data_IF_323272210586
#
_entry.id   IF_323272210586
#
_cell.length_a   1.000
_cell.length_b   1.000
_cell.length_c   1.000
_cell.angle_alpha   90.00
_cell.angle_beta   90.00
_cell.angle_gamma   90.00
#
_symmetry.space_group_name_H-M   'P 1'
#
loop_
_entity.id
_entity.type
_entity.pdbx_description
1 polymer ?
#
# COMPACT_ATOMS: atom_id res chain seq x y z
N UNK A 1 -12.26 6.37 -21.88
CA UNK A 1 -13.63 6.31 -20.98
C UNK A 1 -14.26 4.71 -21.35
N UNK A 2 -13.19 3.74 -21.67
CA UNK A 2 -14.05 2.39 -21.81
C UNK A 2 -13.11 1.35 -21.28
N UNK A 3 -12.92 1.48 -19.76
CA UNK A 3 -11.94 0.37 -18.83
C UNK A 3 -13.00 -0.31 -17.59
N UNK A 4 -14.13 0.61 -17.87
CA UNK A 4 -15.06 0.82 -16.25
C UNK A 4 -15.99 -0.26 -16.04
N UNK A 5 -16.41 -1.22 -17.56
CA UNK A 5 -17.36 -2.63 -17.72
C UNK A 5 -17.03 -3.16 -17.19
N UNK A 6 -15.33 -3.64 -17.45
CA UNK A 6 -15.23 -5.17 -17.05
C UNK A 6 -14.97 -5.50 -15.32
N UNK A 7 -14.58 -4.93 -14.64
CA UNK A 7 -14.40 -5.30 -13.18
C UNK A 7 -15.44 -5.02 -12.64
N UNK A 8 -16.92 -4.74 -12.89
CA UNK A 8 -18.03 -5.42 -11.90
C UNK A 8 -17.80 -6.59 -12.58
N UNK A 9 -18.59 -7.28 -13.29
CA UNK A 9 -18.42 -8.81 -13.54
C UNK A 9 -17.52 -9.78 -12.42
N UNK A 10 -16.45 -9.08 -12.27
CA UNK A 10 -15.45 -10.15 -11.89
C UNK A 10 -15.90 -10.40 -9.52
N UNK A 11 -16.59 -8.73 -9.30
CA UNK A 11 -16.91 -8.46 -7.90
C UNK A 11 -18.33 -9.54 -7.45
N UNK A 12 -19.34 -10.06 -8.61
CA UNK A 12 -20.26 -10.65 -8.24
C UNK A 12 -20.49 -12.07 -8.37
N UNK A 13 -19.01 -12.65 -9.43
CA UNK A 13 -18.49 -14.24 -8.88
C UNK A 13 -18.25 -14.48 -7.72
N UNK A 14 -17.11 -13.25 -7.22
CA UNK A 14 -16.21 -14.05 -5.72
C UNK A 14 -17.37 -13.95 -4.49
N UNK A 15 -18.37 -13.21 -4.33
CA UNK A 15 -19.40 -13.45 -3.10
C UNK A 15 -20.19 -14.72 -2.68
N UNK A 16 -20.42 -15.41 -4.58
CA UNK A 16 -21.27 -16.70 -3.95
C UNK A 16 -20.05 -17.77 -3.67
N UNK A 17 -18.47 -17.58 -3.81
CA UNK A 17 -17.45 -18.43 -3.15
C UNK A 17 -17.09 -18.11 -1.87
N UNK A 18 -17.32 -16.93 -1.26
CA UNK A 18 -17.22 -16.88 -0.08
C UNK A 18 -18.29 -17.48 1.05
N UNK A 19 -19.34 -18.04 0.82
CA UNK A 19 -20.51 -18.71 1.75
C UNK A 19 -19.67 -19.97 1.95
N UNK A 20 -18.97 -21.17 1.48
CA UNK A 20 -18.11 -22.13 1.94
C UNK A 20 -17.04 -22.37 2.63
N UNK A 21 -16.58 -21.07 2.63
CA UNK A 21 -15.60 -20.76 3.77
C UNK A 21 -16.12 -21.20 5.16
N UNK A 22 -15.55 -22.02 5.88
CA UNK A 22 -15.41 -21.74 7.61
C UNK A 22 -14.81 -20.56 7.75
N UNK A 23 -15.14 -19.77 8.97
CA UNK A 23 -15.00 -19.04 9.58
C UNK A 23 -14.08 -18.90 9.89
N UNK A 24 -12.73 -18.73 9.31
CA UNK A 24 -11.26 -18.71 9.87
C UNK A 24 -11.18 -17.11 10.41
N UNK A 25 -10.93 -17.07 11.59
CA UNK A 25 -10.25 -15.96 12.19
C UNK A 25 -9.15 -15.30 11.59
N UNK A 26 -9.19 -14.78 10.81
CA UNK A 26 -7.96 -13.96 9.97
C UNK A 26 -7.60 -12.83 10.97
N UNK A 27 -6.23 -13.20 11.66
CA UNK A 27 -5.48 -11.84 12.52
C UNK A 27 -4.58 -11.23 11.61
N UNK A 28 -4.37 -9.78 12.35
CA UNK A 28 -3.73 -8.67 11.52
C UNK A 28 -2.13 -9.30 11.56
N UNK A 29 -1.85 -9.67 10.63
CA UNK A 29 -0.53 -9.91 10.06
C UNK A 29 0.39 -8.94 9.27
N UNK A 30 2.10 -8.67 10.35
CA UNK A 30 2.98 -8.08 9.31
C UNK A 30 3.86 -8.52 8.39
N UNK A 31 3.63 -9.66 8.45
CA UNK A 31 4.75 -10.71 7.27
C UNK A 31 4.14 -10.89 5.92
N UNK A 32 4.36 -10.17 4.76
CA UNK A 32 3.33 -9.73 3.79
C UNK A 32 4.71 -9.60 3.22
N UNK A 33 4.40 -9.97 1.34
CA UNK A 33 4.53 -8.86 0.22
C UNK A 33 3.27 -8.76 -0.52
N UNK A 34 3.30 -7.17 -1.34
CA UNK A 34 2.15 -7.05 -1.81
C UNK A 34 2.81 -6.63 -3.03
N UNK A 35 1.96 -6.68 -3.78
CA UNK A 35 1.84 -6.00 -5.13
C UNK A 35 0.87 -4.87 -4.97
N UNK A 36 0.89 -3.61 -5.95
CA UNK A 36 -0.21 -2.87 -5.74
C UNK A 36 -0.08 -1.96 -7.62
N UNK A 37 -1.01 -1.85 -8.31
CA UNK A 37 -1.24 -1.25 -9.41
C UNK A 37 -1.72 0.44 -9.23
N UNK A 38 -1.07 0.94 -9.40
CA UNK A 38 -1.04 2.96 -8.65
C UNK A 38 -1.27 3.29 -10.19
N UNK A 39 -2.45 4.46 -9.97
CA UNK A 39 -3.45 5.36 -10.97
C UNK A 39 -2.89 6.56 -9.94
N UNK A 40 -2.44 7.62 -10.78
CA UNK A 40 -2.00 8.87 -10.86
C UNK A 40 -2.88 9.90 -11.27
N UNK A 41 -3.88 10.67 -10.49
CA UNK A 41 -4.96 11.02 -11.62
C UNK A 41 -4.44 12.16 -12.22
N UNK A 42 -4.32 13.33 -11.08
CA UNK A 42 -4.16 14.74 -11.30
C UNK A 42 -2.31 15.06 -12.28
N UNK A 43 -1.41 14.42 -12.29
CA UNK A 43 -0.35 13.85 -12.76
C UNK A 43 -0.34 13.28 -13.97
N UNK A 44 -1.35 12.67 -14.26
CA UNK A 44 -1.33 11.55 -15.40
C UNK A 44 0.08 10.45 -15.45
N UNK A 45 -0.04 9.55 -14.70
CA UNK A 45 1.08 8.69 -14.55
C UNK A 45 0.03 7.20 -13.99
N UNK A 46 1.15 6.39 -14.14
CA UNK A 46 0.48 4.89 -13.69
C UNK A 46 1.73 4.30 -13.10
N UNK A 47 1.84 3.68 -12.23
CA UNK A 47 2.65 2.75 -12.08
C UNK A 47 2.61 1.03 -11.28
N UNK A 48 3.42 0.84 -10.41
CA UNK A 48 3.24 -0.23 -9.51
C UNK A 48 4.38 -0.03 -8.62
N UNK A 49 3.82 -0.84 -7.38
CA UNK A 49 4.37 -0.81 -6.25
C UNK A 49 4.61 -2.32 -5.25
N UNK A 50 5.75 -2.52 -5.44
CA UNK A 50 5.48 -3.84 -4.33
C UNK A 50 6.56 -3.17 -2.74
N UNK A 51 5.99 -4.10 -1.98
CA UNK A 51 6.33 -3.93 -0.73
C UNK A 51 6.78 -5.70 -0.23
N UNK A 52 7.42 -5.53 1.02
CA UNK A 52 7.73 -6.43 1.83
C UNK A 52 7.55 -6.15 3.26
N UNK A 53 7.21 -6.91 4.02
CA UNK A 53 7.09 -6.24 5.49
C UNK A 53 7.39 -8.05 6.28
N UNK A 54 8.38 -7.71 7.17
CA UNK A 54 8.48 -8.87 8.15
C UNK A 54 8.72 -8.68 9.31
N UNK A 55 7.63 -9.27 10.23
CA UNK A 55 7.66 -9.05 11.62
C UNK A 55 8.90 -9.69 12.24
N UNK A 56 9.78 -8.81 13.20
CA UNK A 56 10.75 -9.77 13.93
C UNK A 56 10.33 -10.61 15.27
N UNK A 57 9.02 -9.10 15.85
CA UNK A 57 8.59 -9.76 17.01
C UNK A 57 7.08 -9.41 17.47
N UNK A 58 6.48 -9.17 18.01
CA UNK A 58 5.09 -8.72 18.71
C UNK A 58 4.89 -7.38 18.18
N UNK A 59 6.12 -6.50 18.17
CA UNK A 59 5.82 -5.26 18.11
C UNK A 59 6.71 -4.43 16.94
N UNK A 60 7.62 -4.99 16.45
CA UNK A 60 8.99 -4.52 15.49
C UNK A 60 8.83 -4.77 14.13
N UNK A 61 8.58 -4.47 13.47
CA UNK A 61 8.80 -5.20 11.64
C UNK A 61 9.56 -4.51 10.98
N UNK A 62 10.52 -5.03 10.13
CA UNK A 62 11.24 -4.58 8.48
C UNK A 62 10.29 -4.34 7.67
N UNK A 63 10.46 -3.38 6.42
CA UNK A 63 9.76 -2.73 5.84
C UNK A 63 10.45 -2.53 4.45
N UNK A 64 10.75 -3.17 3.32
CA UNK A 64 11.23 -2.88 2.19
C UNK A 64 10.05 -2.37 1.23
N UNK A 65 10.32 -1.48 0.02
CA UNK A 65 9.86 -1.36 -1.16
C UNK A 65 10.50 -0.51 -2.65
N UNK A 66 9.70 -0.73 -3.37
CA UNK A 66 9.89 -0.40 -4.61
C UNK A 66 8.65 -0.14 -5.39
N UNK A 67 9.14 0.91 -6.01
CA UNK A 67 7.55 1.53 -6.75
C UNK A 67 8.44 2.21 -8.16
N UNK A 68 7.52 1.82 -9.13
CA UNK A 68 8.30 2.81 -10.83
C UNK A 68 6.69 3.16 -11.02
N UNK A 69 6.88 4.33 -11.76
CA UNK A 69 5.70 5.50 -12.10
C UNK A 69 6.45 5.45 -13.53
N UNK A 70 5.43 5.73 -14.17
CA UNK A 70 5.88 5.91 -15.49
C UNK A 70 4.75 7.69 -15.62
N UNK A 71 4.80 8.94 -15.89
CA UNK A 71 4.41 10.07 -15.90
C UNK A 71 4.14 10.55 -17.62
N UNK A 72 3.82 11.47 -17.71
CA UNK A 72 3.41 12.06 -19.26
C UNK A 72 4.58 12.57 -19.46
N UNK A 73 4.85 12.90 -20.69
CA UNK A 73 5.73 13.80 -21.36
C UNK A 73 7.56 12.65 -21.11
N UNK A 74 6.95 11.65 -21.34
CA UNK A 74 8.42 10.70 -20.89
C UNK A 74 9.38 10.58 -19.29
N UNK A 75 8.88 10.83 -18.70
CA UNK A 75 9.43 10.93 -17.24
C UNK A 75 8.89 10.05 -16.67
N UNK A 76 10.06 9.17 -15.97
CA UNK A 76 10.11 7.59 -15.13
C UNK A 76 10.31 7.87 -13.89
N UNK A 77 10.30 7.45 -13.02
CA UNK A 77 10.75 7.33 -11.63
C UNK A 77 10.74 6.36 -10.97
N UNK A 78 11.40 6.24 -10.31
CA UNK A 78 11.74 4.47 -9.95
C UNK A 78 12.34 4.99 -8.15
N UNK A 79 11.68 4.15 -7.12
CA UNK A 79 11.86 4.40 -5.32
C UNK A 79 12.47 3.34 -4.96
N UNK A 80 13.44 3.58 -4.13
CA UNK A 80 13.42 2.19 -3.25
C UNK A 80 13.50 2.48 -2.10
N UNK A 81 12.73 1.88 -1.28
CA UNK A 81 12.95 2.51 0.60
C UNK A 81 13.22 0.78 1.07
N UNK A 82 13.82 1.38 2.43
CA UNK A 82 14.01 0.62 3.62
C UNK A 82 13.70 1.14 4.85
N UNK A 83 13.49 0.47 5.84
CA UNK A 83 13.04 0.70 7.19
C UNK A 83 12.39 -0.04 8.17
N UNK A 84 11.99 0.49 9.10
CA UNK A 84 11.27 0.08 10.45
C UNK A 84 9.94 0.47 10.84
N UNK A 85 9.42 -0.63 11.49
CA UNK A 85 8.13 -0.16 11.58
C UNK A 85 8.06 -0.44 13.23
N UNK A 86 6.82 0.24 14.25
CA UNK A 86 6.46 -0.15 15.49
C UNK A 86 4.70 0.08 15.48
N UNK A 87 4.63 -1.58 15.66
CA UNK A 87 3.18 -1.45 16.09
C UNK A 87 2.62 -1.50 17.50
N UNK A 88 1.79 -1.17 18.07
CA UNK A 88 1.35 -1.14 19.12
C UNK A 88 -0.13 -1.96 19.16
N UNK A 89 -0.04 -2.84 19.79
CA UNK A 89 -1.55 -3.98 19.60
C UNK A 89 -2.41 -3.22 20.64
N UNK A 90 -3.15 -3.19 19.79
CA UNK A 90 -4.33 -2.07 21.09
C UNK A 90 -5.46 -2.82 21.44
N UNK A 91 -5.70 -3.49 20.37
CA UNK A 91 -7.00 -4.56 20.81
C UNK A 91 -7.12 -5.80 19.79
N UNK A 92 -7.40 -6.71 19.66
CA UNK A 92 -7.83 -8.01 18.98
C UNK A 92 -7.76 -7.54 17.25
N UNK A 93 -8.30 -6.88 17.05
CA UNK A 93 -9.12 -6.06 16.12
C UNK A 93 -7.80 -5.04 15.09
N UNK A 94 -7.25 -4.40 16.01
CA UNK A 94 -6.79 -2.80 15.58
C UNK A 94 -5.90 -2.85 16.27
N UNK A 95 -4.88 -2.50 15.25
CA UNK A 95 -3.40 -1.57 15.56
C UNK A 95 -3.06 -0.58 15.40
N UNK A 96 -2.26 0.37 16.26
CA UNK A 96 -1.69 1.41 15.80
C UNK A 96 -0.37 0.94 15.13
N UNK A 97 -0.04 2.01 14.04
CA UNK A 97 1.21 1.26 13.60
C UNK A 97 2.04 2.90 13.07
N UNK A 98 3.81 2.46 13.16
CA UNK A 98 4.21 4.11 13.00
C UNK A 98 5.57 3.11 12.11
N UNK A 99 5.87 3.79 10.87
CA UNK A 99 7.33 3.49 10.42
C UNK A 99 8.32 4.86 10.03
N UNK A 100 9.46 4.26 9.95
CA UNK A 100 10.37 5.03 9.31
C UNK A 100 11.22 4.44 8.24
N UNK A 101 11.81 4.96 7.51
CA UNK A 101 12.21 4.47 6.23
C UNK A 101 13.06 5.55 5.59
N UNK A 102 14.06 4.82 4.76
CA UNK A 102 14.99 5.54 4.02
C UNK A 102 14.48 5.88 2.85
N UNK A 103 14.43 6.25 1.86
CA UNK A 103 13.95 6.38 0.49
C UNK A 103 15.06 6.90 -0.01
N UNK A 104 15.65 6.55 -1.64
CA UNK A 104 15.85 7.08 -2.11
C UNK A 104 15.03 6.62 -3.54
N UNK A 105 14.80 8.05 -4.32
CA UNK A 105 14.17 8.10 -5.75
C UNK A 105 15.40 8.64 -6.71
N UNK A 106 15.38 7.80 -8.03
CA UNK A 106 15.88 8.25 -9.49
C UNK A 106 14.53 9.13 -10.17
N UNK A 107 14.71 9.99 -10.98
CA UNK A 107 13.49 10.56 -12.13
C UNK A 107 14.57 10.21 -13.30
N UNK A 108 14.14 9.81 -14.09
CA UNK A 108 14.52 10.01 -15.52
C UNK A 108 13.64 11.00 -16.55
N UNK A 109 14.23 12.07 -16.84
CA UNK A 109 13.54 12.55 -17.98
C UNK A 109 14.34 12.84 -19.00
N UNK A 110 13.95 13.81 -20.51
CA UNK A 110 13.85 13.72 -21.48
C UNK A 110 15.38 14.53 -21.68
N UNK A 111 16.10 15.62 -20.41
CA UNK A 111 16.33 16.09 -20.08
C UNK A 111 18.07 16.14 -19.57
N UNK A 112 17.83 14.56 -18.98
CA UNK A 112 18.88 13.88 -17.86
C UNK A 112 18.26 13.68 -17.15
N UNK A 113 18.59 12.62 -16.28
CA UNK A 113 18.64 11.72 -15.04
C UNK A 113 18.86 12.76 -13.05
N UNK A 114 17.83 12.78 -12.50
CA UNK A 114 18.63 13.47 -11.40
C UNK A 114 17.98 12.26 -10.32
N UNK A 115 18.51 12.06 -9.21
CA UNK A 115 18.50 11.24 -8.14
C UNK A 115 18.26 11.87 -6.65
N UNK A 116 17.36 11.74 -5.61
CA UNK A 116 17.19 12.28 -4.46
C UNK A 116 16.97 11.34 -3.42
N UNK A 117 17.75 11.39 -2.16
CA UNK A 117 17.46 10.68 -1.32
C UNK A 117 16.95 11.09 0.48
N UNK A 118 16.22 10.38 1.09
CA UNK A 118 15.92 11.26 2.51
C UNK A 118 14.98 10.15 3.38
N UNK A 119 14.02 10.61 4.21
CA UNK A 119 13.44 10.04 5.06
C UNK A 119 11.62 9.92 4.66
N UNK A 120 11.19 8.47 4.84
CA UNK A 120 9.71 8.72 5.30
C UNK A 120 9.00 8.56 6.79
N UNK A 121 8.08 9.27 7.28
CA UNK A 121 7.41 8.67 8.54
C UNK A 121 6.20 8.34 7.91
N UNK A 122 5.61 7.55 8.75
CA UNK A 122 4.24 7.30 8.58
C UNK A 122 3.51 7.04 10.04
N UNK A 123 2.34 7.59 10.54
CA UNK A 123 1.35 6.63 11.52
C UNK A 123 0.04 7.14 10.76
N UNK A 124 -0.30 5.83 11.76
CA UNK A 124 -1.59 4.90 10.92
C UNK A 124 -2.67 4.31 12.04
N UNK A 125 -3.81 3.68 11.56
CA UNK A 125 -3.93 2.91 12.54
C UNK A 125 -4.78 1.82 11.15
N UNK A 126 -4.55 0.49 11.92
CA UNK A 126 -5.24 -0.97 10.86
C UNK A 126 -5.76 -1.56 11.77
N UNK A 127 -7.16 -2.16 10.90
CA UNK A 127 -8.40 -2.73 11.78
C UNK A 127 -9.08 -3.59 11.24
N UNK A 128 -9.48 -5.20 11.64
CA UNK A 128 -10.69 -6.12 11.12
C UNK A 128 -12.20 -5.19 11.45
N UNK A 129 -12.78 -4.77 10.41
CA UNK A 129 -13.99 -4.52 10.74
C UNK A 129 -15.33 -5.44 10.50
N UNK A 130 -14.43 -6.80 9.60
CA UNK A 130 -15.39 -8.28 9.78
C UNK A 130 -13.85 -8.98 9.74
N UNK A 131 -14.61 -10.09 10.29
CA UNK A 131 -13.20 -11.51 10.21
C UNK A 131 -12.79 -11.12 9.08
N UNK A 132 -13.11 -10.91 7.45
CA UNK A 132 -12.16 -10.95 6.34
C UNK A 132 -12.12 -9.38 5.43
N UNK A 133 -12.69 -8.06 6.34
CA UNK A 133 -12.58 -7.24 5.98
C UNK A 133 -11.33 -6.10 6.82
N UNK A 134 -10.33 -5.91 6.46
CA UNK A 134 -9.22 -5.44 7.02
C UNK A 134 -9.44 -3.25 6.43
N UNK A 135 -9.60 -2.42 7.20
CA UNK A 135 -9.55 -1.11 6.87
C UNK A 135 -8.30 -0.28 7.81
N UNK A 136 -8.08 0.23 6.81
CA UNK A 136 -6.42 1.08 7.62
C UNK A 136 -6.36 2.26 7.03
N UNK A 137 -5.76 3.43 7.40
CA UNK A 137 -6.11 4.86 7.62
C UNK A 137 -4.52 5.03 8.25
N UNK A 138 -3.64 6.08 7.36
CA UNK A 138 -2.66 6.39 7.73
C UNK A 138 -2.67 7.72 7.32
N UNK A 139 -1.27 9.03 7.89
CA UNK A 139 -0.72 9.85 7.76
C UNK A 139 0.60 9.44 7.26
N UNK A 140 1.69 9.88 6.08
CA UNK A 140 2.84 9.80 5.53
C UNK A 140 3.12 11.28 4.91
N UNK A 141 4.68 11.23 5.70
CA UNK A 141 5.58 12.47 5.54
C UNK A 141 6.61 11.67 4.61
N UNK A 142 6.68 12.47 3.78
CA UNK A 142 7.92 12.43 3.33
C UNK A 142 8.88 13.81 2.71
N UNK A 143 9.85 13.27 3.00
CA UNK A 143 11.19 14.30 3.26
C UNK A 143 12.20 14.11 2.41
N UNK A 144 12.51 14.48 0.81
CA UNK A 144 13.35 14.35 0.10
C UNK A 144 13.73 16.14 0.04
N UNK A 145 14.15 16.35 -1.18
CA UNK A 145 14.80 17.38 -1.73
C UNK A 145 13.18 18.82 -1.33
N UNK A 146 12.22 17.84 -1.77
CA UNK A 146 10.87 18.74 -1.39
C UNK A 146 10.02 17.77 -0.74
N UNK A 147 9.53 18.25 0.34
CA UNK A 147 8.88 17.26 1.50
C UNK A 147 7.25 17.21 1.25
N UNK A 148 6.63 16.13 1.28
CA UNK A 148 5.56 16.16 0.91
C UNK A 148 4.51 15.26 2.08
N UNK A 149 3.69 15.65 1.84
CA UNK A 149 2.60 14.80 3.14
C UNK A 149 1.28 14.61 2.44
N UNK A 150 0.51 13.14 2.78
CA UNK A 150 -0.26 12.64 2.09
C UNK A 150 -1.17 11.51 3.41
N UNK A 151 -2.39 11.52 2.98
CA UNK A 151 -3.58 10.70 3.76
C UNK A 151 -3.71 9.37 2.79
N UNK A 152 -3.58 8.25 3.28
CA UNK A 152 -3.98 7.27 3.08
C UNK A 152 -4.96 6.39 3.25
N UNK A 153 -6.17 5.75 2.85
CA UNK A 153 -7.19 5.14 3.20
C UNK A 153 -7.25 4.08 2.08
N UNK A 154 -7.57 2.55 3.15
CA UNK A 154 -7.34 1.75 2.46
C UNK A 154 -8.62 0.56 2.72
N UNK A 155 -8.87 -0.27 1.80
CA UNK A 155 -9.91 -1.56 2.31
C UNK A 155 -9.06 -2.87 1.78
N UNK A 156 -8.80 -3.79 2.16
CA UNK A 156 -8.55 -4.88 1.92
C UNK A 156 -9.49 -6.09 2.58
N UNK A 157 -9.80 -7.11 1.34
CA UNK A 157 -10.46 -8.39 1.66
C UNK A 157 -9.79 -9.82 1.42
N UNK A 158 -9.73 -10.15 2.55
CA UNK A 158 -8.97 -11.78 2.42
C UNK A 158 -9.73 -12.54 2.46
N UNK A 159 -9.34 -13.29 1.08
CA UNK A 159 -9.92 -14.62 0.79
C UNK A 159 -9.93 -16.20 1.55
N UNK A 160 -8.74 -15.59 2.05
CA UNK A 160 -7.88 -16.91 3.06
C UNK A 160 -7.14 -16.41 3.62
N UNK A 161 -6.06 -17.13 4.92
CA UNK A 161 -5.10 -16.46 5.78
C UNK A 161 -3.58 -16.17 4.96
N UNK A 162 -3.69 -16.40 3.64
CA UNK A 162 -2.61 -16.29 3.04
C UNK A 162 -2.80 -14.70 1.51
N UNK A 163 -4.50 -14.68 1.81
CA UNK A 163 -4.05 -13.73 0.46
C UNK A 163 -4.94 -12.96 0.85
N UNK A 164 -4.92 -11.59 0.19
CA UNK A 164 -5.93 -10.93 0.43
C UNK A 164 -5.93 -9.87 -0.84
N UNK A 165 -6.87 -8.90 -1.58
CA UNK A 165 -6.50 -8.08 -2.41
C UNK A 165 -7.50 -6.62 -2.09
N UNK A 166 -7.18 -5.70 -2.11
CA UNK A 166 -7.70 -4.77 -1.75
C UNK A 166 -7.26 -2.99 -2.61
N UNK A 167 -7.91 -2.44 -2.18
CA UNK A 167 -7.91 -0.76 -2.53
C UNK A 167 -7.63 0.04 -1.89
N UNK A 168 -6.61 1.48 -2.18
CA UNK A 168 -6.68 2.42 -1.46
C UNK A 168 -6.47 3.71 -2.41
N UNK A 169 -7.05 4.76 -1.78
CA UNK A 169 -7.02 6.13 -2.08
C UNK A 169 -6.17 6.82 -1.34
N UNK A 170 -4.89 7.60 -1.65
CA UNK A 170 -3.93 8.61 -1.46
C UNK A 170 -4.40 10.07 -1.92
N UNK A 171 -4.18 10.76 -0.47
CA UNK A 171 -4.89 12.23 -0.97
C UNK A 171 -3.87 13.00 -0.76
N UNK A 172 -3.18 13.74 -1.64
CA UNK A 172 -1.92 14.49 -1.38
C UNK A 172 -2.16 15.81 -2.07
N UNK A 173 -1.51 16.99 -1.57
CA UNK A 173 -2.01 18.72 -2.16
C UNK A 173 -2.49 18.70 -3.44
N UNK A 174 -1.48 17.85 -4.10
CA UNK A 174 -1.06 18.31 -5.24
C UNK A 174 -1.26 16.83 -6.45
N UNK A 175 -1.91 15.95 -5.83
CA UNK A 175 -2.21 15.07 -6.62
C UNK A 175 -2.46 13.65 -5.71
N UNK A 176 -3.44 13.48 -6.55
CA UNK A 176 -4.46 12.03 -5.57
C UNK A 176 -4.34 10.49 -6.52
N UNK A 177 -4.03 9.52 -5.69
CA UNK A 177 -3.89 8.54 -5.99
C UNK A 177 -5.04 7.24 -5.80
N UNK A 178 -5.00 6.48 -6.87
CA UNK A 178 -5.83 4.81 -6.35
C UNK A 178 -4.75 4.42 -6.76
N UNK A 179 -5.57 3.41 -5.92
CA UNK A 179 -4.41 1.53 -5.86
C UNK A 179 -5.39 0.76 -5.78
N UNK A 180 -5.02 -0.39 -6.51
CA UNK A 180 -5.62 -2.02 -6.92
C UNK A 180 -3.84 -2.59 -6.57
N UNK A 181 -4.44 -3.69 -5.62
CA UNK A 181 -3.67 -4.67 -5.39
C UNK A 181 -4.08 -5.99 -4.60
N UNK A 182 -2.87 -6.91 -4.04
CA UNK A 182 -2.95 -7.96 -3.42
C UNK A 182 -1.95 -8.18 -2.23
N UNK A 183 -2.19 -9.03 -1.57
CA UNK A 183 -1.05 -9.29 -0.81
C UNK A 183 -0.53 -10.56 -0.54
N UNK A 184 0.16 -11.19 -0.27
CA UNK A 184 0.05 -12.81 0.38
C UNK A 184 1.20 -12.45 1.49
N UNK A 185 0.49 -13.66 2.68
CA UNK A 185 1.17 -13.01 3.96
C UNK A 185 1.70 -14.70 3.98
N UNK A 186 2.62 -14.42 4.42
CA UNK A 186 3.78 -15.53 4.99
C UNK A 186 3.67 -16.05 5.95
N UNK A 187 3.13 -17.33 6.93
CA UNK A 187 3.07 -17.74 8.28
C UNK A 187 4.08 -18.81 8.57
#
# INVERSE_FOLDING_TARGET
MKMLFVFAGLLVHGIAIAQAAEEQEVGLSYTYAELRFVDLDDRGGDGIRFNLSYELNNNWMIIGGLSSYDFNNNVDSTTVEIGGGYVWRYANEYDLVTTLRFVQTDIDTPGGSSDDSGFAFSAGARGLLAPQFEIRGSVNHVNLDNSDTYLEVAGDYYFNEQISAGLSLEFAGDSDAFTIGARWFFR
#
